data_IF_778315843651
#
_entry.id   IF_778315843651
#
_cell.length_a   1.000
_cell.length_b   1.000
_cell.length_c   1.000
_cell.angle_alpha   90.00
_cell.angle_beta   90.00
_cell.angle_gamma   90.00
#
_symmetry.space_group_name_H-M   'P 1'
#
loop_
_entity.id
_entity.type
_entity.pdbx_description
1 polymer ?
#
# COMPACT_ATOMS: atom_id res chain seq x y z
N UNK A 1 -2.36 -31.64 -20.70
CA UNK A 1 -2.80 -30.57 -21.08
C UNK A 1 -3.08 -29.16 -19.02
N UNK A 2 -2.12 -28.36 -19.23
CA UNK A 2 -1.91 -27.55 -18.56
C UNK A 2 -3.25 -26.52 -17.84
N UNK A 3 -3.98 -26.85 -16.78
CA UNK A 3 -5.47 -26.63 -16.57
C UNK A 3 -5.00 -24.75 -16.61
N UNK A 4 -5.10 -23.72 -18.07
CA UNK A 4 -4.99 -22.49 -17.58
C UNK A 4 -5.99 -22.18 -16.87
N UNK A 5 -5.30 -21.71 -16.12
CA UNK A 5 -5.77 -20.64 -15.19
C UNK A 5 -5.75 -19.39 -15.33
N UNK A 6 -6.94 -18.54 -15.67
CA UNK A 6 -7.16 -17.38 -16.09
C UNK A 6 -7.56 -16.39 -14.96
N UNK A 7 -6.61 -15.75 -14.43
CA UNK A 7 -7.64 -14.40 -13.27
C UNK A 7 -8.41 -13.56 -14.14
N UNK A 8 -9.38 -12.85 -14.17
CA UNK A 8 -10.26 -12.07 -14.93
C UNK A 8 -10.65 -10.74 -13.64
N UNK A 9 -10.95 -9.90 -14.24
CA UNK A 9 -11.96 -9.01 -13.54
C UNK A 9 -12.87 -9.20 -13.62
N UNK A 10 -14.02 -9.28 -11.92
CA UNK A 10 -15.35 -9.44 -11.80
C UNK A 10 -15.81 -8.35 -12.00
N UNK A 11 -15.31 -7.03 -11.89
CA UNK A 11 -15.70 -5.64 -12.67
C UNK A 11 -15.35 -5.62 -13.91
N UNK A 12 -17.04 -4.99 -14.47
CA UNK A 12 -16.45 -4.25 -15.61
C UNK A 12 -15.44 -2.76 -15.06
N UNK A 13 -14.98 -2.60 -16.93
CA UNK A 13 -13.81 -1.20 -16.56
C UNK A 13 -15.34 0.14 -17.04
N UNK A 14 -14.91 0.91 -15.88
CA UNK A 14 -15.70 2.14 -15.85
C UNK A 14 -15.38 3.23 -16.17
N UNK A 15 -15.18 3.86 -16.99
CA UNK A 15 -14.18 5.07 -17.44
C UNK A 15 -15.07 6.19 -17.22
N UNK A 16 -15.94 5.90 -16.50
CA UNK A 16 -16.96 7.76 -16.06
C UNK A 16 -16.92 7.80 -14.56
N UNK A 17 -15.72 8.67 -13.82
CA UNK A 17 -15.79 9.23 -12.51
C UNK A 17 -16.33 9.00 -12.21
N UNK A 18 -17.92 10.02 -12.68
CA UNK A 18 -19.03 10.22 -11.95
C UNK A 18 -19.70 9.11 -11.48
N UNK A 19 -19.60 7.76 -11.75
CA UNK A 19 -20.19 6.42 -11.21
C UNK A 19 -19.52 5.62 -9.94
N UNK A 20 -18.23 6.37 -9.50
CA UNK A 20 -17.18 6.33 -8.19
C UNK A 20 -17.72 6.65 -6.89
N UNK A 21 -18.03 5.50 -5.93
CA UNK A 21 -18.45 5.79 -4.94
C UNK A 21 -17.94 5.66 -3.39
N UNK A 22 -17.71 6.38 -2.53
CA UNK A 22 -17.12 6.17 -1.24
C UNK A 22 -18.20 5.05 -0.48
N UNK A 23 -17.19 4.35 0.56
CA UNK A 23 -18.32 2.58 1.06
C UNK A 23 -18.71 1.74 0.23
N UNK A 24 -19.94 1.20 0.81
CA UNK A 24 -20.46 0.30 0.26
C UNK A 24 -22.06 0.97 -0.30
N UNK A 25 -22.37 0.18 -1.53
CA UNK A 25 -23.72 -0.13 -2.13
C UNK A 25 -24.47 -0.88 -1.44
N UNK A 26 -25.44 -1.37 -1.87
CA UNK A 26 -26.65 -2.33 -1.63
C UNK A 26 -26.23 -3.37 -1.96
N UNK A 27 -25.66 -3.48 -3.23
CA UNK A 27 -24.61 -4.59 -3.55
C UNK A 27 -23.71 -5.07 -3.85
N UNK A 28 -22.44 -4.31 -3.52
CA UNK A 28 -21.72 -4.44 -2.55
C UNK A 28 -21.87 -5.76 -0.71
N UNK A 29 -23.22 -4.75 0.16
CA UNK A 29 -23.22 -5.50 1.24
C UNK A 29 -24.40 -7.15 0.87
N UNK A 30 -24.42 -7.27 -0.44
CA UNK A 30 -24.54 -8.85 -1.16
C UNK A 30 -23.43 -10.03 -1.15
N UNK A 31 -22.02 -9.28 -0.90
CA UNK A 31 -20.99 -9.87 -1.38
C UNK A 31 -20.35 -10.67 -0.35
N UNK A 32 -19.68 -11.87 -0.10
CA UNK A 32 -19.43 -12.91 0.77
C UNK A 32 -18.94 -12.55 1.79
N UNK A 33 -17.69 -11.32 0.99
CA UNK A 33 -16.83 -10.48 1.93
C UNK A 33 -17.17 -9.62 2.75
N UNK A 34 -18.41 -8.79 2.86
CA UNK A 34 -18.81 -7.45 3.33
C UNK A 34 -18.51 -7.68 4.72
N UNK A 35 -19.15 -8.60 5.45
CA UNK A 35 -18.46 -8.56 6.56
C UNK A 35 -17.46 -7.93 7.39
N UNK A 36 -16.73 -8.36 6.48
CA UNK A 36 -14.95 -7.65 6.59
C UNK A 36 -14.97 -6.17 6.59
N UNK A 37 -16.19 -5.31 5.94
CA UNK A 37 -16.39 -4.14 5.70
C UNK A 37 -16.33 -3.26 6.81
N UNK A 38 -16.02 -2.26 7.34
CA UNK A 38 -15.82 -1.60 8.47
C UNK A 38 -15.76 -0.20 8.61
N UNK A 39 -16.54 0.88 8.29
CA UNK A 39 -16.60 2.41 7.68
C UNK A 39 -15.68 2.56 9.48
N UNK A 40 -15.91 2.38 10.74
CA UNK A 40 -14.94 2.85 11.25
C UNK A 40 -12.88 2.38 11.22
N UNK A 41 -12.56 3.21 10.91
CA UNK A 41 -10.93 3.03 10.90
C UNK A 41 -10.61 4.01 11.67
N UNK A 42 -9.56 2.84 12.37
CA UNK A 42 -8.71 3.40 13.53
C UNK A 42 -7.72 4.87 12.79
N UNK A 43 -7.47 5.74 13.63
CA UNK A 43 -6.02 6.29 13.25
C UNK A 43 -5.12 6.28 12.97
N UNK A 44 -4.29 6.60 12.91
CA UNK A 44 -2.82 6.40 12.28
C UNK A 44 -1.94 6.22 13.68
N UNK A 45 -0.87 5.30 13.66
CA UNK A 45 -0.25 4.83 15.33
C UNK A 45 0.46 6.00 15.39
N UNK A 46 1.07 6.29 16.78
CA UNK A 46 1.69 6.85 17.65
C UNK A 46 2.78 7.06 16.73
N UNK A 47 3.28 6.23 16.71
CA UNK A 47 4.37 6.13 15.47
C UNK A 47 4.74 7.42 14.87
N UNK A 48 3.55 7.07 13.76
CA UNK A 48 3.64 7.67 12.49
C UNK A 48 3.16 9.05 12.66
N UNK A 49 2.35 9.07 13.54
CA UNK A 49 1.46 10.72 14.27
C UNK A 49 3.18 11.29 14.42
N UNK A 50 4.03 11.01 15.17
CA UNK A 50 5.15 11.32 15.58
C UNK A 50 6.03 11.32 14.33
N UNK A 51 6.41 10.99 13.36
CA UNK A 51 6.90 10.75 12.45
C UNK A 51 6.48 12.35 11.50
N UNK A 52 5.15 12.66 11.28
CA UNK A 52 4.86 13.82 10.70
C UNK A 52 4.81 14.46 11.66
N UNK A 53 4.54 14.91 12.60
CA UNK A 53 4.77 15.77 13.42
C UNK A 53 6.24 16.56 12.95
N UNK A 54 6.87 15.58 12.97
CA UNK A 54 8.58 15.63 12.81
C UNK A 54 8.96 16.09 11.45
N UNK A 55 8.14 15.53 10.44
CA UNK A 55 8.13 16.08 8.89
C UNK A 55 8.21 17.52 8.86
N UNK A 56 8.63 18.29 7.67
CA UNK A 56 9.50 17.50 6.69
C UNK A 56 11.09 17.20 7.39
N UNK A 57 11.77 16.21 7.21
CA UNK A 57 12.88 15.76 7.36
C UNK A 57 13.93 16.85 7.00
N UNK A 58 15.08 16.63 7.60
CA UNK A 58 16.48 17.28 6.52
C UNK A 58 16.78 16.53 5.19
N UNK A 59 17.12 17.05 4.43
CA UNK A 59 16.99 16.27 2.72
C UNK A 59 18.00 15.23 2.68
N UNK A 60 19.06 15.88 3.44
CA UNK A 60 20.23 14.79 3.83
C UNK A 60 20.37 13.53 4.33
N UNK A 61 18.82 13.20 4.67
CA UNK A 61 18.53 11.99 5.00
C UNK A 61 17.78 10.86 3.95
N UNK A 62 17.02 11.61 2.95
CA UNK A 62 16.94 11.10 2.09
C UNK A 62 17.64 10.49 0.97
N UNK A 63 17.18 9.37 -0.16
CA UNK A 63 17.74 8.57 -0.88
C UNK A 63 16.75 8.58 -2.47
N UNK A 64 16.84 8.11 -3.28
CA UNK A 64 16.17 7.91 -4.80
C UNK A 64 15.66 6.51 -4.48
N UNK A 65 14.43 6.66 -5.28
CA UNK A 65 13.80 5.25 -5.90
C UNK A 65 14.75 4.24 -6.12
N UNK A 66 15.67 4.85 -7.30
CA UNK A 66 16.79 4.12 -7.51
C UNK A 66 18.00 3.50 -6.43
N UNK A 67 17.92 4.28 -5.32
CA UNK A 67 18.83 3.62 -4.13
C UNK A 67 18.12 3.20 -3.44
N UNK A 68 16.96 2.72 -3.93
CA UNK A 68 16.18 1.61 -2.50
C UNK A 68 16.46 -0.17 -2.60
N UNK A 69 17.29 -0.17 -3.35
CA UNK A 69 17.65 -2.18 -3.60
C UNK A 69 18.60 -1.90 -2.71
N UNK A 70 19.34 -0.49 -2.17
CA UNK A 70 20.74 -0.86 -1.08
C UNK A 70 19.91 -0.49 0.12
N UNK A 71 19.42 0.70 -0.05
CA UNK A 71 18.79 1.33 1.36
C UNK A 71 18.06 0.43 1.87
N UNK A 72 17.20 0.13 1.12
CA UNK A 72 16.23 -1.06 2.03
C UNK A 72 16.18 -2.81 2.17
N UNK A 73 17.78 -2.85 1.54
CA UNK A 73 18.27 -3.98 2.24
C UNK A 73 19.66 -3.86 3.57
N UNK A 74 19.81 -2.92 3.90
CA UNK A 74 20.63 -2.55 5.17
C UNK A 74 19.76 -3.56 6.18
N UNK A 75 20.38 -3.99 7.01
CA UNK A 75 19.89 -4.48 8.37
C UNK A 75 19.59 -3.58 9.38
N UNK A 76 18.84 -3.62 10.46
CA UNK A 76 17.97 -2.68 11.11
C UNK A 76 17.00 -1.76 10.74
N UNK A 77 16.98 -0.52 10.71
CA UNK A 77 16.08 0.92 10.38
C UNK A 77 16.60 1.90 9.82
N UNK A 78 16.47 2.60 9.45
CA UNK A 78 17.06 3.57 8.13
C UNK A 78 16.48 4.69 9.32
N UNK A 79 16.88 5.88 9.01
CA UNK A 79 17.23 7.27 10.34
C UNK A 79 15.28 7.72 10.25
N UNK A 80 14.69 7.47 8.69
CA UNK A 80 12.89 7.79 8.71
C UNK A 80 12.83 6.30 8.08
N UNK A 81 11.97 5.99 9.03
CA UNK A 81 11.24 5.31 8.78
C UNK A 81 9.11 5.60 8.45
N UNK A 82 9.38 7.09 9.94
CA UNK A 82 8.26 7.57 9.89
C UNK A 82 8.13 9.12 9.53
N UNK A 83 7.34 9.38 8.64
CA UNK A 83 7.32 10.58 8.12
C UNK A 83 7.41 11.12 6.12
N UNK A 84 8.02 12.40 6.47
CA UNK A 84 8.64 12.94 5.06
C UNK A 84 9.64 13.81 4.77
N UNK A 85 10.08 13.65 3.46
CA UNK A 85 11.50 14.94 3.35
C UNK A 85 11.01 14.97 1.89
N UNK A 86 11.68 15.90 1.57
CA UNK A 86 12.39 16.40 0.28
C UNK A 86 13.79 15.62 -0.32
N UNK A 87 13.97 14.59 -0.94
CA UNK A 87 15.25 14.07 -1.42
C UNK A 87 16.60 15.29 -2.18
N UNK A 88 17.33 14.84 -1.96
CA UNK A 88 18.42 16.04 -2.81
C UNK A 88 18.18 16.29 -3.98
N UNK A 89 17.53 15.17 -4.92
CA UNK A 89 16.97 15.21 -6.31
C UNK A 89 15.36 15.71 -6.36
N UNK A 90 15.03 16.49 -5.42
CA UNK A 90 13.78 17.06 -5.61
C UNK A 90 12.38 16.29 -5.39
N UNK A 91 12.40 15.10 -5.50
CA UNK A 91 11.23 14.24 -5.32
C UNK A 91 10.84 14.15 -3.65
N UNK A 92 9.70 13.84 -3.51
CA UNK A 92 9.27 13.58 -2.25
C UNK A 92 9.42 12.01 -1.72
N UNK A 93 10.15 11.91 -0.21
CA UNK A 93 10.25 10.70 -0.11
C UNK A 93 9.41 10.45 0.93
N UNK A 94 8.55 9.68 1.64
CA UNK A 94 7.44 9.34 2.51
C UNK A 94 7.99 7.86 2.72
N UNK A 95 8.08 7.75 4.40
CA UNK A 95 8.51 6.52 4.88
C UNK A 95 7.02 6.23 5.93
N UNK A 96 6.68 5.02 5.78
CA UNK A 96 5.81 4.57 6.62
C UNK A 96 5.91 3.28 7.33
N UNK A 97 6.21 2.93 8.62
CA UNK A 97 6.52 1.68 9.17
C UNK A 97 4.87 1.40 10.26
N UNK A 98 4.67 0.22 9.54
CA UNK A 98 3.30 -0.93 9.87
C UNK A 98 3.44 -1.88 10.87
N UNK A 99 3.10 -2.20 12.06
CA UNK A 99 2.94 -3.30 12.63
C UNK A 99 1.73 -4.03 11.59
N UNK A 100 2.24 -5.35 10.80
CA UNK A 100 1.87 -6.00 10.50
C UNK A 100 1.24 -7.20 11.46
N UNK A 101 2.00 -7.97 12.58
CA UNK A 101 1.07 -8.72 13.42
C UNK A 101 1.85 -10.39 12.87
N UNK A 102 0.54 -11.13 12.74
CA UNK A 102 0.94 -12.35 11.99
C UNK A 102 0.87 -12.39 10.45
N UNK A 103 0.41 -11.18 9.72
CA UNK A 103 0.19 -11.46 8.04
C UNK A 103 1.41 -11.66 7.68
N UNK A 104 2.12 -13.06 6.58
CA UNK A 104 3.02 -12.93 6.24
C UNK A 104 2.90 -12.35 4.59
N UNK A 105 4.42 -12.35 4.38
CA UNK A 105 4.74 -11.78 2.99
C UNK A 105 4.03 -12.53 2.01
N UNK A 106 3.66 -14.03 2.01
CA UNK A 106 2.59 -14.41 0.93
C UNK A 106 1.05 -14.25 1.05
N UNK A 107 0.74 -13.88 2.48
CA UNK A 107 -0.76 -13.87 2.67
C UNK A 107 -0.83 -12.14 1.96
N UNK A 108 0.27 -10.68 1.82
CA UNK A 108 0.37 -9.85 1.12
C UNK A 108 0.35 -9.43 0.11
N UNK A 109 1.26 -10.78 -0.65
CA UNK A 109 0.87 -11.18 -2.21
C UNK A 109 -0.48 -11.44 -2.90
N UNK A 110 -0.86 -12.88 -1.86
CA UNK A 110 -2.49 -12.77 -2.36
C UNK A 110 -3.21 -11.41 -1.76
N UNK A 111 -3.09 -10.86 -1.06
CA UNK A 111 -3.95 -9.29 -1.17
C UNK A 111 -4.32 -9.04 -2.71
N UNK A 112 -3.08 -8.24 -2.71
CA UNK A 112 -2.47 -8.12 -3.98
C UNK A 112 -3.25 -8.64 -5.04
N UNK A 113 -2.91 -9.76 -5.34
CA UNK A 113 -3.44 -10.32 -6.26
C UNK A 113 -4.76 -10.79 -6.46
N UNK A 114 -5.71 -10.52 -4.79
CA UNK A 114 -6.94 -10.99 -4.81
C UNK A 114 -8.11 -9.53 -4.94
N UNK A 115 -7.54 -8.33 -4.45
CA UNK A 115 -8.35 -6.95 -3.97
C UNK A 115 -8.53 -6.40 -5.49
N UNK A 116 -7.57 -6.54 -6.05
CA UNK A 116 -7.41 -5.52 -7.88
C UNK A 116 -8.24 -6.00 -8.94
N UNK A 117 -9.28 -7.51 -8.92
CA UNK A 117 -10.42 -7.24 -9.56
C UNK A 117 -11.95 -7.13 -9.60
N UNK A 118 -12.18 -6.34 -8.34
CA UNK A 118 -12.95 -5.99 -7.96
C UNK A 118 -13.13 -4.54 -7.09
N UNK A 119 -13.91 -3.75 -7.30
CA UNK A 119 -13.82 -2.35 -6.62
C UNK A 119 -14.20 -2.53 -5.46
N UNK A 120 -14.82 -3.65 -4.48
CA UNK A 120 -15.62 -3.83 -3.44
C UNK A 120 -14.24 -4.08 -2.36
N UNK A 121 -13.98 -5.18 -3.34
CA UNK A 121 -12.60 -6.27 -2.17
C UNK A 121 -11.72 -4.40 -2.05
N UNK A 122 -11.23 -3.81 -3.42
CA UNK A 122 -10.51 -2.51 -2.55
C UNK A 122 -10.82 -2.15 -1.53
N UNK A 123 -12.15 -1.50 -1.99
CA UNK A 123 -12.87 -0.67 -1.12
C UNK A 123 -12.65 -1.45 0.70
N UNK A 124 -12.41 -2.55 1.05
CA UNK A 124 -12.29 -2.91 1.83
C UNK A 124 -10.80 -2.69 3.12
N UNK A 125 -9.92 -2.09 1.72
CA UNK A 125 -8.58 -2.07 2.25
C UNK A 125 -9.11 -0.33 3.21
N UNK A 126 -9.16 0.61 2.63
CA UNK A 126 -9.76 1.99 3.07
C UNK A 126 -11.03 2.24 2.86
N UNK A 127 -11.83 1.97 3.75
CA UNK A 127 -13.16 2.23 3.34
C UNK A 127 -13.57 3.61 3.30
N UNK A 128 -12.89 4.97 3.81
CA UNK A 128 -13.20 6.06 3.74
C UNK A 128 -12.51 6.86 2.32
N UNK A 129 -11.49 5.94 1.86
CA UNK A 129 -10.83 6.59 0.77
C UNK A 129 -11.15 6.11 -0.49
N UNK A 130 -11.15 4.74 -0.34
CA UNK A 130 -10.86 4.07 -2.13
C UNK A 130 -12.41 3.98 -2.47
N UNK A 131 -12.90 4.88 -3.61
CA UNK A 131 -13.30 4.49 -4.79
C UNK A 131 -13.90 3.20 -5.54
N UNK A 132 -12.51 3.17 -6.50
CA UNK A 132 -12.80 2.42 -7.48
C UNK A 132 -11.20 2.20 -7.80
N UNK A 133 -11.30 0.55 -8.07
CA UNK A 133 -10.18 -0.18 -8.78
C UNK A 133 -10.47 -0.67 -9.66
N UNK A 134 -9.53 -1.37 -11.11
CA UNK A 134 -9.75 -1.85 -12.15
C UNK A 134 -7.87 -2.37 -12.47
N UNK A 135 -7.93 -3.30 -12.47
CA UNK A 135 -6.63 -4.38 -13.17
C UNK A 135 -6.45 -4.03 -14.66
N UNK A 136 -5.48 -3.49 -15.19
CA UNK A 136 -5.01 -4.23 -16.76
C UNK A 136 -3.81 -4.84 -16.88
N UNK A 137 -3.87 -5.86 -17.56
CA UNK A 137 -4.79 -6.07 -18.17
C UNK A 137 -6.27 -6.88 -17.77
N UNK A 138 -7.26 -7.02 -18.18
CA UNK A 138 -8.22 -7.34 -17.33
C UNK A 138 -8.04 -9.08 -17.20
N UNK A 139 -7.31 -9.44 -17.38
CA UNK A 139 -7.03 -10.71 -18.11
C UNK A 139 -5.59 -11.56 -17.50
N UNK A 140 -5.33 -12.08 -16.58
CA UNK A 140 -3.88 -12.50 -16.41
C UNK A 140 -3.98 -13.60 -16.12
N UNK A 141 -2.77 -14.55 -17.04
CA UNK A 141 -2.41 -16.31 -16.49
C UNK A 141 -1.93 -16.11 -15.68
N UNK A 142 -2.21 -17.01 -14.32
CA UNK A 142 -2.07 -17.70 -13.42
C UNK A 142 -1.28 -18.84 -12.62
N UNK A 143 -1.69 -19.74 -13.58
CA UNK A 143 -0.96 -21.05 -13.82
C UNK A 143 0.26 -21.18 -13.85
N UNK A 144 0.43 -21.84 -12.53
CA UNK A 144 2.08 -22.09 -11.67
C UNK A 144 2.68 -20.97 -11.58
N UNK A 145 2.45 -20.11 -11.08
CA UNK A 145 2.61 -18.59 -10.27
C UNK A 145 2.79 -18.54 -9.27
N UNK A 146 3.30 -18.28 -8.29
CA UNK A 146 3.23 -17.76 -6.66
C UNK A 146 2.02 -16.42 -6.75
N UNK A 147 1.77 -16.05 -5.39
CA UNK A 147 0.66 -14.67 -5.65
C UNK A 147 1.62 -13.75 -5.88
N UNK A 148 2.93 -13.42 -5.94
CA UNK A 148 3.39 -12.43 -6.26
C UNK A 148 3.52 -12.34 -7.76
N UNK A 149 3.86 -13.21 -8.61
CA UNK A 149 3.84 -13.52 -9.90
C UNK A 149 2.65 -13.24 -10.43
N UNK A 150 1.37 -13.10 -9.35
CA UNK A 150 0.12 -13.06 -10.21
C UNK A 150 -0.50 -11.39 -10.59
N UNK A 151 0.34 -10.76 -9.83
CA UNK A 151 0.27 -9.12 -9.99
C UNK A 151 1.26 -8.58 -10.55
N UNK A 152 2.76 -8.89 -10.63
CA UNK A 152 3.02 -8.50 -11.86
C UNK A 152 3.27 -7.56 -13.16
N UNK A 153 3.46 -7.05 -13.97
CA UNK A 153 3.29 -6.48 -15.05
C UNK A 153 1.50 -6.00 -15.19
N UNK A 154 1.02 -6.07 -13.88
CA UNK A 154 -0.02 -5.57 -13.88
C UNK A 154 0.00 -4.20 -13.46
N UNK A 155 -1.66 -3.43 -13.95
CA UNK A 155 -1.80 -2.07 -13.49
C UNK A 155 -2.82 -1.78 -13.31
N UNK A 156 -3.00 -1.20 -11.81
CA UNK A 156 -4.11 -0.89 -11.14
C UNK A 156 -4.14 0.47 -11.16
N UNK A 157 -5.26 0.70 -12.05
CA UNK A 157 -6.34 1.69 -12.08
C UNK A 157 -7.16 2.25 -10.75
N UNK A 158 -6.71 3.51 -10.43
CA UNK A 158 -7.91 3.51 -9.03
C UNK A 158 -8.18 5.24 -9.12
N UNK A 159 -9.24 4.97 -7.84
CA UNK A 159 -9.49 6.27 -7.97
C UNK A 159 -10.13 6.45 -6.20
N UNK A 160 -9.31 7.13 -6.04
CA UNK A 160 -9.39 7.10 -4.39
C UNK A 160 -9.05 8.68 -3.57
N UNK A 161 -8.90 8.70 -2.54
CA UNK A 161 -8.87 10.14 -1.57
C UNK A 161 -7.46 9.89 -1.12
N UNK A 162 -6.75 11.07 -1.35
CA UNK A 162 -5.75 10.95 -0.69
C UNK A 162 -5.73 12.38 0.07
N UNK A 163 -5.96 12.17 1.30
CA UNK A 163 -6.13 13.64 2.24
C UNK A 163 -7.67 13.96 1.94
N UNK A 164 -7.74 15.40 1.52
CA UNK A 164 -8.90 15.85 0.77
C UNK A 164 -9.08 15.94 -0.74
N UNK A 165 -8.52 15.43 -1.38
CA UNK A 165 -8.27 15.16 -2.80
C UNK A 165 -8.32 14.41 -3.32
N UNK A 166 -9.07 14.22 -4.67
CA UNK A 166 -9.19 12.93 -5.52
C UNK A 166 -8.44 12.89 -6.81
N UNK A 167 -7.88 11.37 -6.02
CA UNK A 167 -6.84 11.25 -6.65
C UNK A 167 -6.93 10.07 -8.37
N UNK A 168 -6.43 10.23 -9.02
CA UNK A 168 -6.38 9.19 -10.39
C UNK A 168 -5.15 8.53 -10.42
N UNK A 169 -5.01 7.31 -9.73
CA UNK A 169 -3.78 7.00 -9.55
C UNK A 169 -3.49 5.94 -10.79
N UNK A 170 -2.46 5.39 -11.35
CA UNK A 170 -2.19 4.43 -11.69
C UNK A 170 -0.47 3.69 -11.20
N UNK A 171 -1.07 2.53 -10.94
CA UNK A 171 -0.11 1.54 -9.87
C UNK A 171 1.03 0.35 -10.76
N UNK A 172 1.26 0.93 -11.12
CA UNK A 172 2.37 -0.27 -12.32
C UNK A 172 3.26 -1.05 -11.23
N UNK A 173 2.75 -2.47 -10.92
CA UNK A 173 3.52 -3.39 -10.68
C UNK A 173 4.64 -3.99 -11.17
N UNK A 174 6.15 -4.20 -10.74
CA UNK A 174 7.02 -4.64 -11.53
C UNK A 174 7.96 -5.52 -10.45
N UNK A 175 8.36 -6.58 -10.93
CA UNK A 175 9.29 -7.42 -10.03
C UNK A 175 10.29 -6.77 -9.43
N UNK A 176 10.48 -6.93 -8.37
CA UNK A 176 11.52 -5.98 -7.38
C UNK A 176 13.55 -5.87 -8.69
N UNK A 177 13.10 -7.17 -8.32
CA UNK A 177 14.57 -7.28 -9.64
C UNK A 177 15.07 -5.85 -10.76
N UNK A 178 13.77 -5.43 -11.15
CA UNK A 178 13.41 -4.02 -11.95
C UNK A 178 14.21 -2.78 -11.43
N UNK A 179 14.48 -3.01 -9.83
CA UNK A 179 14.81 -1.50 -9.60
C UNK A 179 16.32 -2.19 -8.96
N UNK A 180 16.78 -3.35 -9.03
CA UNK A 180 17.97 -4.08 -9.29
C UNK A 180 17.72 -4.62 -7.50
N UNK A 181 17.02 -5.14 -7.11
CA UNK A 181 17.14 -5.36 -5.65
C UNK A 181 17.14 -6.93 -5.93
N UNK A 182 18.53 -7.26 -5.01
CA UNK A 182 18.76 -8.37 -4.91
C UNK A 182 18.15 -9.60 -3.96
N UNK A 183 16.78 -10.25 -4.17
CA UNK A 183 16.67 -11.50 -3.65
C UNK A 183 17.13 -12.21 -3.01
N UNK A 184 18.17 -12.51 -3.04
CA UNK A 184 19.11 -13.54 -2.26
C UNK A 184 19.61 -13.12 -1.14
N UNK A 185 19.89 -11.57 -0.55
CA UNK A 185 19.79 -11.13 0.86
C UNK A 185 18.26 -11.34 1.51
N UNK A 186 16.93 -11.94 1.32
CA UNK A 186 15.96 -11.45 1.78
C UNK A 186 15.69 -12.53 2.76
N UNK A 187 16.63 -13.64 3.07
CA UNK A 187 16.52 -14.49 4.09
C UNK A 187 17.42 -13.99 5.12
N UNK A 188 18.08 -13.34 4.63
CA UNK A 188 19.05 -12.96 5.87
C UNK A 188 18.65 -11.98 6.81
N UNK A 189 17.65 -11.26 6.30
CA UNK A 189 17.09 -10.03 6.62
C UNK A 189 15.59 -10.30 6.91
N UNK A 190 15.15 -11.42 7.24
CA UNK A 190 13.89 -12.03 7.19
C UNK A 190 12.78 -11.12 6.05
N UNK A 191 13.29 -10.69 5.46
CA UNK A 191 12.29 -10.32 4.23
C UNK A 191 11.68 -11.31 3.58
N UNK A 192 10.17 -11.38 3.41
CA UNK A 192 9.06 -11.94 3.06
C UNK A 192 9.01 -11.53 1.84
N UNK A 193 8.62 -10.09 1.46
CA UNK A 193 7.97 -10.11 0.45
C UNK A 193 8.33 -8.15 -0.12
N UNK A 194 8.85 -7.95 -1.41
CA UNK A 194 8.03 -6.58 -1.46
C UNK A 194 7.65 -6.09 -2.79
N UNK A 195 6.50 -5.64 -1.97
CA UNK A 195 5.51 -4.93 -3.69
C UNK A 195 6.19 -4.10 -4.42
N UNK A 196 5.83 -3.80 -5.01
CA UNK A 196 7.29 -2.87 -6.04
C UNK A 196 6.50 -2.32 -7.29
N UNK A 197 6.11 -1.09 -7.20
CA UNK A 197 5.20 -0.23 -8.89
C UNK A 197 6.12 1.38 -9.30
N UNK A 198 5.58 0.97 -9.84
CA UNK A 198 5.94 2.86 -10.39
C UNK A 198 5.18 3.28 -10.51
N UNK A 199 4.48 4.80 -10.54
CA UNK A 199 3.48 5.50 -10.22
C UNK A 199 3.04 6.44 -10.70
N UNK A 200 1.70 6.43 -11.58
CA UNK A 200 1.67 7.36 -12.00
C UNK A 200 0.44 8.18 -11.67
N UNK A 201 0.58 9.11 -11.43
CA UNK A 201 -0.56 10.22 -10.59
C UNK A 201 -0.77 11.34 -11.05
N UNK A 202 -2.24 11.53 -11.56
CA UNK A 202 -3.45 12.41 -12.35
C UNK A 202 -4.28 13.28 -11.12
N UNK A 203 -4.64 14.17 -11.35
CA UNK A 203 -5.92 14.43 -10.19
C UNK A 203 -5.48 16.32 -10.39
N UNK A 204 -6.36 16.09 -9.58
CA UNK A 204 -6.52 18.05 -9.02
C UNK A 204 -6.46 18.13 -7.76
N UNK A 205 -4.98 18.57 -7.35
CA UNK A 205 -4.50 19.09 -6.22
C UNK A 205 -4.69 20.11 -5.67
N UNK A 206 -5.16 20.57 -4.68
CA UNK A 206 -5.37 21.83 -3.99
C UNK A 206 -4.33 22.08 -3.41
N UNK A 207 -3.59 23.21 -3.65
CA UNK A 207 -2.58 23.61 -2.60
C UNK A 207 -3.43 24.46 -1.37
N UNK A 208 -3.48 24.49 -0.34
CA UNK A 208 -4.81 24.88 0.75
C UNK A 208 -4.19 26.37 1.16
N UNK A 209 -2.75 26.33 0.95
CA UNK A 209 -1.95 27.80 1.20
C UNK A 209 -2.16 29.13 -0.39
N UNK A 210 -2.12 28.40 -1.12
CA UNK A 210 -1.56 29.59 -2.63
C UNK A 210 -3.11 29.93 -2.97
N UNK A 211 -3.76 29.26 -3.22
CA UNK A 211 -4.86 29.74 -4.15
C UNK A 211 -4.90 29.05 -5.62
N UNK A 212 -3.94 28.28 -5.83
CA UNK A 212 -3.42 27.61 -6.91
C UNK A 212 -3.94 26.41 -6.78
N UNK A 213 -4.74 26.27 -8.12
CA UNK A 213 -4.92 24.65 -8.51
C UNK A 213 -3.69 24.07 -9.32
N UNK A 214 -2.85 23.16 -8.40
CA UNK A 214 -1.72 22.55 -8.97
C UNK A 214 -2.54 21.46 -9.90
N UNK A 215 -2.51 22.11 -11.25
CA UNK A 215 -2.74 21.21 -12.55
C UNK A 215 -1.78 19.90 -12.87
N UNK A 216 -1.65 19.27 -11.92
CA UNK A 216 -1.46 17.89 -12.38
C UNK A 216 -1.77 17.28 -13.75
N UNK A 217 -0.92 17.63 -14.83
CA UNK A 217 -1.68 17.12 -16.14
C UNK A 217 -2.29 15.66 -16.63
N UNK A 218 -3.39 15.71 -16.85
CA UNK A 218 -3.93 14.76 -16.86
C UNK A 218 -2.98 13.05 -17.29
N UNK A 219 -2.88 12.49 -16.29
CA UNK A 219 -1.99 10.87 -16.57
C UNK A 219 -2.88 9.97 -15.89
N UNK A 220 -4.27 9.60 -16.51
CA UNK A 220 -5.15 8.67 -15.32
C UNK A 220 -4.55 7.30 -16.83
N UNK A 221 -4.78 6.16 -16.31
CA UNK A 221 -4.81 4.80 -16.80
C UNK A 221 -3.49 4.95 -17.68
N UNK A 222 -2.11 5.32 -17.79
CA UNK A 222 -1.16 5.07 -18.50
C UNK A 222 -0.48 3.96 -18.03
N UNK A 223 0.14 3.26 -19.30
CA UNK A 223 0.82 1.83 -19.21
C UNK A 223 1.91 2.16 -19.70
N UNK A 224 2.38 3.18 -19.99
CA UNK A 224 3.82 3.92 -20.22
C UNK A 224 4.12 5.30 -20.31
N UNK A 225 5.69 5.48 -20.03
CA UNK A 225 5.83 7.10 -19.76
C UNK A 225 5.69 7.23 -18.38
N UNK A 226 5.79 6.73 -17.48
CA UNK A 226 6.27 7.10 -16.07
C UNK A 226 7.71 7.68 -15.95
N UNK A 227 7.39 8.66 -15.16
CA UNK A 227 8.59 10.07 -14.73
C UNK A 227 9.96 9.33 -14.38
N UNK A 228 10.28 8.45 -14.15
CA UNK A 228 10.97 7.48 -13.90
C UNK A 228 11.53 7.73 -12.42
N UNK A 229 10.83 8.43 -11.85
CA UNK A 229 10.87 8.66 -10.25
C UNK A 229 9.99 8.20 -9.39
N UNK A 230 8.89 8.47 -9.84
CA UNK A 230 8.00 7.97 -8.79
C UNK A 230 7.55 6.60 -8.55
N UNK A 231 7.97 6.24 -7.60
CA UNK A 231 7.48 4.82 -7.19
C UNK A 231 7.17 4.45 -5.39
N UNK A 232 6.49 3.39 -5.32
CA UNK A 232 6.05 3.08 -4.19
C UNK A 232 7.00 1.57 -3.40
N UNK A 233 7.44 1.15 -2.67
CA UNK A 233 7.87 -0.28 -2.16
C UNK A 233 7.29 -0.29 -1.06
N UNK A 234 6.40 -1.66 -0.93
CA UNK A 234 5.99 -2.01 0.81
C UNK A 234 7.02 -3.39 0.77
N UNK A 235 7.96 -3.31 1.96
CA UNK A 235 8.70 -4.52 2.42
C UNK A 235 7.73 -4.83 3.62
N UNK A 236 7.41 -6.20 3.22
CA UNK A 236 7.12 -6.99 4.76
C UNK A 236 8.40 -7.58 5.25
N UNK A 237 8.55 -7.73 6.45
CA UNK A 237 10.20 -7.92 7.08
C UNK A 237 9.41 -8.73 8.42
N UNK A 238 9.95 -9.92 8.44
CA UNK A 238 9.74 -10.71 9.90
C UNK A 238 10.75 -10.17 11.14
N UNK A 239 10.09 -9.83 11.97
CA UNK A 239 11.01 -9.45 13.17
C UNK A 239 11.54 -10.69 13.78
N UNK A 240 12.07 -10.68 14.93
CA UNK A 240 12.59 -11.39 16.08
C UNK A 240 11.97 -12.16 16.77
N UNK A 241 10.67 -11.99 17.30
CA UNK A 241 9.39 -12.12 17.70
C UNK A 241 8.25 -13.00 17.43
N UNK A 242 8.84 -13.13 15.97
CA UNK A 242 7.70 -14.06 14.71
C UNK A 242 6.99 -13.44 14.35
N UNK A 243 6.40 -12.07 14.51
CA UNK A 243 5.54 -10.87 14.14
C UNK A 243 6.38 -10.56 12.93
N UNK A 244 5.42 -9.70 12.01
CA UNK A 244 6.20 -8.91 10.49
C UNK A 244 5.88 -7.67 11.03
N UNK A 245 6.55 -6.69 10.44
CA UNK A 245 6.00 -5.07 10.07
C UNK A 245 5.91 -4.77 8.56
N UNK A 246 5.61 -3.99 7.97
CA UNK A 246 5.78 -3.13 6.43
C UNK A 246 5.90 -2.21 6.86
N UNK A 247 7.68 -2.06 5.86
CA UNK A 247 8.32 -0.68 6.10
C UNK A 247 8.01 -0.13 4.41
N UNK A 248 7.15 0.36 4.58
CA UNK A 248 6.37 1.60 3.16
C UNK A 248 7.55 2.45 2.21
N UNK A 249 7.84 2.32 1.60
CA UNK A 249 8.60 3.86 0.99
C UNK A 249 7.53 4.64 -0.27
N UNK A 250 7.83 5.81 -0.35
CA UNK A 250 7.27 6.23 -1.57
C UNK A 250 8.00 7.65 -2.12
N UNK A 251 8.28 7.02 -3.12
CA UNK A 251 8.99 8.87 -3.87
C UNK A 251 7.84 8.80 -4.95
N UNK A 252 7.45 10.45 -5.01
CA UNK A 252 6.78 11.19 -6.02
C UNK A 252 7.48 12.11 -6.24
N UNK A 253 7.37 12.34 -7.57
CA UNK A 253 7.81 13.10 -8.74
C UNK A 253 8.56 14.23 -8.07
N UNK A 254 9.48 15.57 -9.05
CA UNK A 254 9.42 16.71 -8.51
C UNK A 254 7.96 17.40 -9.13
N UNK A 255 7.29 18.38 -8.34
CA UNK A 255 6.24 19.03 -8.38
C UNK A 255 5.30 18.59 -7.72
N UNK A 256 4.91 17.84 -7.54
CA UNK A 256 4.28 16.90 -5.99
C UNK A 256 4.08 17.83 -5.18
N UNK A 257 3.32 18.22 -4.96
CA UNK A 257 2.85 19.50 -3.50
C UNK A 257 3.38 18.57 -1.94
N UNK A 258 3.97 19.38 -1.33
CA UNK A 258 4.09 18.90 0.18
C UNK A 258 3.46 18.18 0.90
N UNK A 259 2.00 18.45 0.88
CA UNK A 259 0.44 18.49 1.12
C UNK A 259 0.47 16.64 0.77
N UNK A 260 0.91 16.57 -0.44
CA UNK A 260 0.73 15.02 -0.55
C UNK A 260 1.34 14.34 -0.20
N UNK A 261 2.59 14.95 0.35
CA UNK A 261 3.77 13.97 0.65
C UNK A 261 3.18 13.59 2.66
N UNK A 262 2.71 14.23 2.77
CA UNK A 262 2.01 14.34 4.53
C UNK A 262 0.59 13.24 4.33
N UNK A 263 -0.24 13.77 3.05
CA UNK A 263 -1.73 12.73 3.36
C UNK A 263 -1.11 11.20 2.60
N UNK A 264 -0.43 11.21 2.03
CA UNK A 264 0.26 9.80 1.81
C UNK A 264 0.67 9.18 2.84
N UNK A 265 1.52 9.76 3.87
CA UNK A 265 2.32 9.15 5.07
C UNK A 265 0.27 8.78 6.10
N UNK A 266 -0.34 9.57 5.71
CA UNK A 266 -1.40 9.73 6.99
C UNK A 266 -2.24 8.32 6.11
N UNK A 267 -2.63 8.42 4.14
CA UNK A 267 -3.25 7.04 3.83
C UNK A 267 -2.72 5.69 3.82
N UNK A 268 -1.13 5.85 4.26
CA UNK A 268 -0.41 4.63 4.57
C UNK A 268 -0.54 3.82 5.61
N UNK A 269 -0.77 5.04 6.31
CA UNK A 269 -0.47 4.67 8.01
C UNK A 269 -1.95 3.96 8.27
N UNK A 270 -3.03 4.23 7.43
CA UNK A 270 -4.33 4.14 7.61
C UNK A 270 -4.40 2.85 7.13
N UNK A 271 -4.75 2.36 5.86
CA UNK A 271 -4.98 1.51 5.24
C UNK A 271 -4.54 0.56 5.46
N UNK A 272 -3.43 -0.10 6.23
CA UNK A 272 -2.71 -1.10 6.34
C UNK A 272 -3.02 -1.80 7.37
N UNK A 273 -3.01 -3.15 7.53
CA UNK A 273 -3.49 -3.96 8.32
C UNK A 273 -2.90 -3.78 9.72
N UNK A 274 -3.12 -3.69 10.41
CA UNK A 274 -2.70 -3.47 11.75
C UNK A 274 -3.62 -4.18 12.88
N UNK A 275 -3.07 -4.15 14.08
CA UNK A 275 -3.69 -4.85 15.48
C UNK A 275 -4.14 -3.66 16.13
N UNK A 276 -5.34 -3.07 16.39
CA UNK A 276 -5.99 -2.08 16.65
C UNK A 276 -5.30 -1.89 18.30
N UNK A 277 -5.42 -0.21 18.49
CA UNK A 277 -5.01 -0.21 19.95
C UNK A 277 -5.70 -1.06 20.89
N UNK A 278 -6.88 -0.84 20.62
CA UNK A 278 -8.32 -2.20 21.11
C UNK A 278 -7.83 -3.36 21.30
N UNK A 279 -6.37 -3.85 21.14
CA UNK A 279 -6.57 -5.33 20.80
C UNK A 279 -7.65 -6.42 20.35
N UNK A 280 -8.24 -5.60 19.47
CA UNK A 280 -9.22 -6.16 18.31
C UNK A 280 -8.46 -5.93 16.79
N UNK A 281 -8.04 -7.05 16.04
CA UNK A 281 -7.35 -7.12 15.44
C UNK A 281 -8.40 -6.69 13.74
N UNK A 282 -7.62 -6.20 13.37
CA UNK A 282 -8.68 -5.19 12.19
C UNK A 282 -8.95 -6.20 10.90
N UNK A 283 -10.28 -5.83 10.04
CA UNK A 283 -11.25 -6.70 9.77
C UNK A 283 -10.46 -7.08 8.21
N UNK A 284 -9.62 -6.41 7.65
CA UNK A 284 -8.63 -7.14 6.60
C UNK A 284 -7.81 -8.28 7.27
N UNK A 285 -6.88 -7.74 8.00
CA UNK A 285 -6.33 -8.50 9.31
C UNK A 285 -7.12 -9.80 9.48
N UNK A 286 -7.90 -9.91 9.64
CA UNK A 286 -8.97 -11.18 10.01
C UNK A 286 -9.23 -11.36 8.93
N UNK A 287 -9.68 -11.20 7.97
CA UNK A 287 -9.76 -11.76 6.40
C UNK A 287 -8.61 -12.27 5.80
N UNK A 288 -7.60 -12.02 5.64
CA UNK A 288 -6.12 -12.13 5.33
C UNK A 288 -5.89 -13.70 6.29
N UNK A 289 -5.91 -13.54 7.68
CA UNK A 289 -5.61 -14.64 8.58
C UNK A 289 -6.63 -15.56 8.49
N UNK A 290 -7.88 -15.31 8.60
CA UNK A 290 -8.84 -16.83 8.07
C UNK A 290 -8.68 -17.05 6.60
N UNK A 291 -8.21 -16.78 5.98
CA UNK A 291 -8.01 -17.59 4.82
C UNK A 291 -6.48 -18.12 4.54
N UNK A 292 -5.94 -18.14 5.44
CA UNK A 292 -4.51 -18.47 5.66
C UNK A 292 -4.68 -19.74 6.72
N UNK A 293 -6.09 -19.91 7.37
CA UNK A 293 -6.02 -20.88 8.62
C UNK A 293 -5.00 -20.03 10.19
N UNK A 294 -5.18 -19.24 10.21
CA UNK A 294 -4.61 -18.60 11.29
C UNK A 294 -5.28 -17.86 12.29
N UNK A 295 -5.55 -18.82 13.35
CA UNK A 295 -6.34 -18.90 14.14
C UNK A 295 -5.56 -17.24 15.06
N UNK A 296 -6.45 -16.32 15.65
CA UNK A 296 -6.34 -15.21 16.02
C UNK A 296 -5.96 -15.31 18.02
N UNK A 297 -6.78 -16.55 18.57
CA UNK A 297 -6.84 -17.04 19.74
C UNK A 297 -5.93 -17.18 20.45
N UNK A 298 -4.73 -17.04 19.61
CA UNK A 298 -3.12 -17.31 20.16
C UNK A 298 -2.65 -15.93 20.76
N UNK A 299 -3.09 -14.73 20.35
CA UNK A 299 -2.58 -13.40 20.76
C UNK A 299 -2.96 -12.80 22.33
N UNK A 300 -3.89 -13.42 23.37
CA UNK A 300 -4.27 -12.80 24.35
C UNK A 300 -3.46 -13.44 25.33
N UNK A 301 -2.02 -14.21 25.23
CA UNK A 301 -1.59 -14.77 26.31
C UNK A 301 -0.20 -13.72 25.96
N UNK A 302 -0.19 -13.11 25.39
CA UNK A 302 1.30 -12.42 25.60
C UNK A 302 1.39 -11.23 26.04
N UNK A 303 0.17 -10.41 27.06
CA UNK A 303 -0.13 -9.09 26.70
C UNK A 303 -0.32 -8.95 28.29
N UNK A 304 -0.66 -9.85 29.09
CA UNK A 304 -1.19 -10.11 30.56
C UNK A 304 0.29 -10.40 31.25
N UNK A 305 1.32 -10.47 31.09
CA UNK A 305 2.21 -10.67 31.58
C UNK A 305 3.48 -9.58 31.84
N UNK A 306 3.04 -8.20 31.28
CA UNK A 306 4.24 -7.28 31.85
C UNK A 306 3.09 -5.91 32.42
N UNK A 307 2.16 -6.01 33.43
CA UNK A 307 1.99 -5.07 33.97
C UNK A 307 1.98 -5.94 35.35
N UNK A 308 2.90 -5.23 36.82
CA UNK A 308 3.36 -5.72 37.91
C UNK A 308 3.99 -7.23 37.83
N UNK A 309 5.40 -6.39 38.04
CA UNK A 309 6.51 -6.32 38.79
C UNK A 309 7.91 -5.80 38.19
#
# INVERSE_FOLDING_TARGET
MANEKISKNIDAYVPDSTAYYLGYSNADYKKPFAKYFDFNVDPISDEVQKGIVSSPWGSGLGYEASEGHDYLLRPGYLPVENGYLKTPQGAWMVACRTDMGQVTGEAYDWWFAWHSVESARYKLWYPTAHQYSWRHPEAVDIANKSFAERYYNTFSFIDEYIGGDHAKVTVAFIDPAELGIDKSKWPALGIETMIVARVGIGGTFSEAFTNRTCLTYFIAHITEGFDGVSHLIHQIRRKADGTREMRSRFWLGPGIPETIAHDICVHCGTEMPRESSTGDTWKIQRLILFRFGQNLATTLQGVQGRALA
#
